data_IF_228177623974
#
_entry.id   IF_228177623974
#
_cell.length_a   1.000
_cell.length_b   1.000
_cell.length_c   1.000
_cell.angle_alpha   90.00
_cell.angle_beta   90.00
_cell.angle_gamma   90.00
#
_symmetry.space_group_name_H-M   'P 1'
#
loop_
_entity.id
_entity.type
_entity.pdbx_description
1 polymer ?
#
# COMPACT_ATOMS: atom_id res chain seq x y z
N UNK A 1 39.90 -8.15 34.14
CA UNK A 1 39.00 -7.34 34.85
C UNK A 1 37.30 -7.67 34.37
N UNK A 2 36.56 -9.12 34.63
CA UNK A 2 35.75 -9.63 34.78
C UNK A 2 34.51 -9.19 34.69
N UNK A 3 33.40 -9.01 33.70
CA UNK A 3 31.81 -8.77 34.00
C UNK A 3 31.12 -9.46 33.37
N UNK A 4 30.65 -10.97 34.48
CA UNK A 4 29.63 -11.70 33.55
C UNK A 4 28.20 -11.36 33.90
N UNK A 5 27.42 -10.72 32.90
CA UNK A 5 26.31 -10.38 33.30
C UNK A 5 25.51 -11.97 32.99
N UNK A 6 24.77 -12.01 34.29
CA UNK A 6 23.46 -13.12 34.10
C UNK A 6 22.54 -12.13 34.70
N UNK A 7 21.56 -12.78 33.32
CA UNK A 7 19.74 -12.63 33.44
C UNK A 7 19.06 -12.70 32.41
N UNK A 8 18.35 -13.74 32.34
CA UNK A 8 17.17 -14.06 31.28
C UNK A 8 15.87 -14.96 32.21
N UNK A 9 15.10 -14.30 32.49
CA UNK A 9 13.72 -14.78 33.09
C UNK A 9 13.05 -14.41 31.92
N UNK A 10 12.34 -15.93 31.83
CA UNK A 10 11.41 -16.44 30.73
C UNK A 10 10.38 -16.47 31.51
N UNK A 11 9.35 -14.85 30.38
CA UNK A 11 7.90 -15.14 30.47
C UNK A 11 7.39 -15.43 29.65
N UNK A 12 6.86 -16.61 30.41
CA UNK A 12 5.52 -17.44 29.45
C UNK A 12 4.33 -16.87 29.22
N UNK A 13 4.18 -15.93 27.86
CA UNK A 13 2.95 -15.39 27.54
C UNK A 13 1.43 -16.69 26.91
N UNK A 14 0.34 -16.94 27.65
CA UNK A 14 -0.93 -17.77 27.52
C UNK A 14 -1.26 -17.01 26.35
N UNK A 15 -1.83 -17.97 25.58
CA UNK A 15 -2.67 -17.96 24.27
C UNK A 15 -3.55 -18.34 24.58
N UNK A 16 -4.88 -17.30 24.22
CA UNK A 16 -6.39 -17.18 24.30
C UNK A 16 -6.90 -17.17 23.24
N UNK A 17 -7.77 -17.97 22.44
CA UNK A 17 -8.64 -18.02 21.24
C UNK A 17 -9.92 -16.98 21.22
N UNK A 18 -10.24 -16.59 20.13
CA UNK A 18 -11.15 -15.81 19.70
C UNK A 18 -12.19 -16.92 19.02
N UNK A 19 -13.58 -16.85 19.33
CA UNK A 19 -13.87 -17.71 18.73
C UNK A 19 -15.09 -17.55 17.72
N UNK A 20 -15.52 -17.55 16.75
CA UNK A 20 -16.08 -17.26 15.64
C UNK A 20 -17.87 -17.03 15.51
N UNK A 21 -18.69 -15.70 14.78
CA UNK A 21 -20.28 -16.00 15.48
C UNK A 21 -20.83 -15.24 14.15
N UNK A 22 -21.17 -15.90 13.58
CA UNK A 22 -22.52 -16.14 11.99
C UNK A 22 -23.11 -14.81 11.84
N UNK A 23 -23.51 -14.73 10.45
CA UNK A 23 -24.29 -14.03 9.71
C UNK A 23 -25.72 -13.79 9.82
N UNK A 24 -26.40 -12.69 9.48
CA UNK A 24 -27.84 -12.64 9.62
C UNK A 24 -28.46 -11.66 8.24
N UNK A 25 -29.55 -11.62 7.77
CA UNK A 25 -29.87 -11.57 6.45
C UNK A 25 -31.16 -10.22 6.43
N UNK A 26 -30.80 -10.16 4.91
CA UNK A 26 -31.71 -9.15 4.45
C UNK A 26 -32.93 -7.90 4.60
N UNK A 27 -34.03 -7.37 3.43
CA UNK A 27 -34.21 -6.08 3.58
C UNK A 27 -36.07 -5.70 4.30
N UNK A 28 -36.77 -5.05 3.80
CA UNK A 28 -37.42 -4.27 2.80
C UNK A 28 -37.41 -2.61 2.69
N UNK A 29 -37.58 -2.37 1.77
CA UNK A 29 -39.00 -1.38 1.23
C UNK A 29 -39.23 0.06 1.17
N UNK A 30 -39.13 1.03 0.39
CA UNK A 30 -40.36 1.97 0.78
C UNK A 30 -39.90 3.25 -0.30
N UNK A 31 -40.84 3.77 -1.33
CA UNK A 31 -40.87 4.80 -2.50
C UNK A 31 -40.79 6.13 -1.57
N UNK A 32 -40.16 7.40 -2.12
CA UNK A 32 -40.18 8.57 -2.16
C UNK A 32 -39.81 9.44 -3.54
N UNK A 33 -40.54 9.66 -4.18
CA UNK A 33 -40.53 10.67 -5.40
C UNK A 33 -40.50 11.88 -4.85
N UNK A 34 -40.07 13.05 -5.26
CA UNK A 34 -39.84 14.09 -5.43
C UNK A 34 -38.80 14.60 -6.46
N UNK A 35 -39.57 16.04 -7.58
CA UNK A 35 -38.40 16.33 -8.61
C UNK A 35 -38.62 17.75 -8.05
N UNK A 36 -37.38 18.44 -9.46
CA UNK A 36 -36.72 19.80 -9.08
C UNK A 36 -34.94 19.74 -8.38
N UNK A 37 -34.36 20.22 -9.54
CA UNK A 37 -34.32 21.65 -10.39
C UNK A 37 -32.99 21.81 -10.87
N UNK A 38 -32.60 21.82 -12.37
CA UNK A 38 -31.43 22.16 -13.10
C UNK A 38 -30.86 23.03 -12.62
N UNK A 39 -29.47 23.04 -12.49
CA UNK A 39 -28.59 24.63 -12.57
C UNK A 39 -27.56 24.01 -13.18
N UNK A 40 -27.32 24.51 -14.07
CA UNK A 40 -25.64 24.69 -14.60
C UNK A 40 -24.69 25.38 -14.37
N UNK A 41 -23.37 24.68 -13.85
CA UNK A 41 -22.89 25.53 -13.12
C UNK A 41 -21.37 25.35 -13.74
N UNK A 42 -20.13 25.55 -14.26
CA UNK A 42 -19.19 25.71 -13.94
C UNK A 42 -18.06 24.36 -13.87
N UNK A 43 -17.56 23.58 -14.83
CA UNK A 43 -16.16 23.28 -14.66
C UNK A 43 -14.92 23.78 -13.58
N UNK A 44 -15.34 23.90 -12.49
CA UNK A 44 -13.98 24.04 -11.39
C UNK A 44 -13.83 22.65 -10.89
N UNK A 45 -12.37 22.51 -11.33
CA UNK A 45 -11.09 21.41 -10.72
C UNK A 45 -11.08 21.38 -9.38
N UNK A 46 -12.09 20.79 -8.94
CA UNK A 46 -12.13 20.37 -6.91
C UNK A 46 -10.80 20.55 -7.04
N UNK A 47 -10.29 21.92 -6.36
CA UNK A 47 -8.66 22.17 -5.58
C UNK A 47 -8.89 21.49 -4.29
N UNK A 48 -8.40 20.25 -3.65
CA UNK A 48 -8.57 20.02 -2.54
C UNK A 48 -8.18 21.07 -1.23
N UNK A 49 -9.06 22.03 -0.81
CA UNK A 49 -8.55 22.68 0.30
C UNK A 49 -8.55 22.42 1.61
N UNK A 50 -6.96 21.57 1.19
CA UNK A 50 -6.57 21.31 3.01
C UNK A 50 -6.22 22.84 3.66
N UNK A 51 -7.42 22.96 4.23
CA UNK A 51 -7.56 24.28 4.94
C UNK A 51 -6.60 23.96 5.93
N UNK A 52 -5.63 23.46 6.39
CA UNK A 52 -4.79 23.44 7.79
C UNK A 52 -3.30 23.91 7.04
N UNK A 53 -3.48 25.31 7.47
CA UNK A 53 -1.67 26.13 6.98
C UNK A 53 -0.86 25.54 7.79
N UNK A 54 -0.38 24.18 7.75
CA UNK A 54 0.98 23.95 8.34
C UNK A 54 2.14 25.02 8.10
N UNK A 55 2.31 25.88 8.81
CA UNK A 55 3.52 27.00 8.45
C UNK A 55 4.43 26.66 9.27
N UNK A 56 5.21 26.22 8.66
CA UNK A 56 6.78 25.97 9.17
C UNK A 56 6.67 24.54 8.81
N UNK A 57 6.35 23.61 8.35
CA UNK A 57 6.68 22.12 7.26
C UNK A 57 7.51 22.26 6.12
N UNK A 58 8.47 21.52 5.94
CA UNK A 58 9.19 21.30 5.26
C UNK A 58 8.28 20.98 3.57
N UNK A 59 8.94 21.23 2.48
CA UNK A 59 8.05 20.39 1.57
C UNK A 59 7.98 18.79 1.61
N UNK A 60 8.96 18.03 2.04
CA UNK A 60 8.73 16.80 2.64
C UNK A 60 7.80 16.16 3.45
N UNK A 61 8.04 16.71 4.69
CA UNK A 61 6.63 16.39 5.59
C UNK A 61 5.25 16.99 5.04
N UNK A 62 5.07 17.89 4.37
CA UNK A 62 3.97 18.11 3.42
C UNK A 62 3.37 16.98 2.07
N UNK A 63 4.55 16.47 1.91
CA UNK A 63 4.30 15.14 1.14
C UNK A 63 3.90 13.77 1.82
N UNK A 64 4.67 13.22 3.01
CA UNK A 64 4.26 12.62 4.07
C UNK A 64 2.65 12.73 4.41
N UNK A 65 2.54 14.12 4.86
CA UNK A 65 1.43 14.28 5.77
C UNK A 65 0.22 13.94 4.35
N UNK A 66 0.35 14.32 3.25
CA UNK A 66 -0.79 13.45 2.20
C UNK A 66 -0.86 12.09 1.53
N UNK A 67 0.33 11.66 1.97
CA UNK A 67 0.54 10.26 2.03
C UNK A 67 -0.71 9.44 3.52
N UNK A 68 -0.23 10.30 3.94
CA UNK A 68 -0.99 9.62 5.69
C UNK A 68 -2.31 9.72 5.10
N UNK A 69 -3.02 11.33 4.88
CA UNK A 69 -4.61 11.51 4.63
C UNK A 69 -4.60 10.29 3.56
N UNK A 70 -4.31 10.50 2.06
CA UNK A 70 -5.16 9.29 1.27
C UNK A 70 -4.81 8.14 1.67
N UNK A 71 -3.74 7.91 2.23
CA UNK A 71 -3.90 6.31 3.09
C UNK A 71 -5.09 6.04 4.19
N UNK A 72 -5.67 6.80 4.54
CA UNK A 72 -7.02 6.93 5.56
C UNK A 72 -7.24 6.61 4.83
N UNK A 73 -8.47 7.02 3.66
CA UNK A 73 -9.31 6.80 2.77
C UNK A 73 -9.68 5.31 1.93
N UNK A 74 -8.50 4.43 2.53
CA UNK A 74 -8.80 3.21 1.89
C UNK A 74 -9.68 2.29 3.06
N UNK A 75 -10.53 1.83 1.92
CA UNK A 75 -11.84 0.70 3.04
C UNK A 75 -10.50 0.00 3.66
N UNK A 76 -11.37 0.09 4.72
CA UNK A 76 -11.11 -1.47 5.77
C UNK A 76 -10.81 -2.98 4.93
N UNK A 77 -11.60 -3.18 4.24
CA UNK A 77 -11.58 -4.66 3.34
C UNK A 77 -10.60 -4.10 2.46
N UNK A 78 -10.33 -3.47 1.48
CA UNK A 78 -9.43 -3.43 0.59
C UNK A 78 -8.11 -3.61 1.50
N UNK A 79 -7.86 -2.81 2.33
CA UNK A 79 -6.78 -2.72 3.38
C UNK A 79 -6.21 -4.54 3.73
N UNK A 80 -7.31 -4.53 4.64
CA UNK A 80 -6.79 -6.19 4.63
C UNK A 80 -6.89 -7.27 3.44
N UNK A 81 -7.35 -7.02 2.56
CA UNK A 81 -7.01 -8.16 1.27
C UNK A 81 -5.41 -8.14 0.81
N UNK A 82 -5.09 -6.40 0.93
CA UNK A 82 -3.78 -6.36 0.26
C UNK A 82 -2.62 -6.42 0.99
N UNK A 83 -3.03 -6.28 2.70
CA UNK A 83 -2.07 -5.96 3.89
C UNK A 83 -1.65 -7.67 3.89
N UNK A 84 -2.66 -8.37 3.88
CA UNK A 84 -2.19 -10.11 4.38
C UNK A 84 -1.16 -10.48 3.09
N UNK A 85 -1.51 -9.96 1.91
CA UNK A 85 -0.90 -10.50 0.79
C UNK A 85 0.76 -9.69 0.72
N UNK A 86 0.95 -8.83 1.31
CA UNK A 86 1.96 -7.99 1.60
C UNK A 86 3.07 -8.60 2.93
N UNK A 87 2.48 -9.00 3.74
CA UNK A 87 2.50 -9.83 4.66
C UNK A 87 3.48 -11.31 4.89
N UNK A 88 2.03 -11.85 3.93
CA UNK A 88 2.95 -12.90 3.27
C UNK A 88 4.45 -13.07 2.41
N UNK A 89 4.45 -12.31 1.89
CA UNK A 89 5.54 -12.08 0.41
C UNK A 89 6.83 -11.57 1.64
N UNK A 90 6.17 -10.42 2.68
CA UNK A 90 7.39 -9.97 3.59
C UNK A 90 7.83 -11.65 4.45
N UNK A 91 6.82 -12.54 4.98
CA UNK A 91 7.44 -13.24 5.90
C UNK A 91 8.22 -14.70 5.15
N UNK A 92 7.79 -14.78 4.10
CA UNK A 92 8.78 -15.41 2.92
C UNK A 92 10.40 -15.23 3.02
N UNK A 93 10.71 -13.26 2.58
CA UNK A 93 11.86 -12.85 2.79
C UNK A 93 12.34 -13.49 4.17
N UNK A 94 11.85 -13.08 5.35
CA UNK A 94 12.68 -13.20 6.90
C UNK A 94 12.67 -15.18 7.40
N UNK A 95 11.96 -15.70 6.17
CA UNK A 95 12.22 -16.94 6.60
C UNK A 95 13.17 -17.36 5.89
N UNK A 96 13.76 -17.27 4.61
CA UNK A 96 15.14 -16.84 3.67
C UNK A 96 16.11 -16.08 4.55
N UNK A 97 15.62 -15.19 4.86
CA UNK A 97 17.16 -14.25 5.76
C UNK A 97 17.30 -15.16 6.90
N UNK A 98 16.37 -16.27 7.80
CA UNK A 98 16.96 -16.40 8.98
C UNK A 98 18.08 -17.69 9.02
N UNK A 99 17.99 -18.65 7.05
CA UNK A 99 18.73 -19.55 7.08
C UNK A 99 20.21 -18.83 5.94
N UNK A 100 20.10 -17.48 5.36
CA UNK A 100 20.76 -17.03 4.57
C UNK A 100 20.96 -15.39 4.51
N UNK A 101 20.80 -14.67 5.69
CA UNK A 101 20.97 -13.47 5.78
C UNK A 101 21.55 -12.97 4.81
N UNK A 102 23.27 -12.92 4.58
CA UNK A 102 23.90 -12.59 4.07
C UNK A 102 24.05 -12.91 2.44
N UNK A 103 23.29 -14.13 1.84
CA UNK A 103 22.71 -13.86 0.91
C UNK A 103 21.71 -13.11 -0.13
N UNK A 104 20.44 -13.05 1.00
CA UNK A 104 19.39 -12.04 1.00
C UNK A 104 19.88 -10.51 0.92
N UNK A 105 20.96 -10.08 2.14
CA UNK A 105 21.38 -8.83 1.75
C UNK A 105 21.93 -8.33 0.19
N UNK A 106 22.96 -9.72 0.12
CA UNK A 106 24.06 -9.38 -1.50
C UNK A 106 22.91 -8.85 -2.53
N UNK A 107 21.74 -9.91 -2.74
CA UNK A 107 20.46 -9.80 -4.17
C UNK A 107 20.23 -8.67 -4.11
N UNK A 108 19.25 -8.32 -2.46
CA UNK A 108 18.76 -7.04 -2.04
C UNK A 108 19.96 -5.73 -2.27
N UNK A 109 21.19 -6.10 -2.26
CA UNK A 109 21.97 -4.99 -2.85
C UNK A 109 22.34 -4.52 -4.02
N UNK A 110 22.39 -5.71 -5.11
CA UNK A 110 22.14 -5.76 -6.47
C UNK A 110 20.72 -5.10 -6.84
N UNK A 111 20.22 -5.49 -6.50
CA UNK A 111 18.48 -5.03 -6.99
C UNK A 111 18.11 -3.46 -6.40
N UNK A 112 18.83 -3.28 -5.49
CA UNK A 112 18.30 -1.96 -5.39
C UNK A 112 19.71 -0.83 -5.46
N UNK A 113 20.41 -1.19 -5.86
CA UNK A 113 21.95 -0.27 -6.40
C UNK A 113 22.47 0.21 -5.32
N UNK A 114 22.07 -0.41 -3.74
CA UNK A 114 22.69 0.14 -2.61
C UNK A 114 23.78 -1.19 -2.23
N UNK A 115 24.41 -0.47 -1.14
CA UNK A 115 25.82 -1.71 -0.74
C UNK A 115 24.84 -2.81 0.41
N UNK A 116 25.16 -3.93 0.44
CA UNK A 116 24.79 -4.84 1.56
C UNK A 116 24.92 -4.35 2.93
N UNK A 117 26.38 -3.68 2.92
CA UNK A 117 26.28 -3.26 4.05
C UNK A 117 25.71 -2.00 4.41
N UNK A 118 25.32 -1.03 3.42
CA UNK A 118 24.37 0.14 3.76
C UNK A 118 23.21 -0.76 3.89
N UNK A 119 22.32 -1.47 3.41
CA UNK A 119 21.16 -2.39 3.81
C UNK A 119 21.09 -3.00 5.43
N UNK A 120 22.07 -3.73 5.61
CA UNK A 120 22.15 -4.01 7.02
C UNK A 120 21.96 -2.99 8.12
N UNK A 121 22.94 -1.64 7.51
CA UNK A 121 22.81 -0.78 8.66
C UNK A 121 21.97 0.27 8.89
N UNK A 122 21.01 0.41 7.28
CA UNK A 122 19.39 0.89 7.48
C UNK A 122 18.45 -0.25 8.47
N UNK A 123 18.78 -1.94 8.41
CA UNK A 123 18.38 -3.00 8.93
C UNK A 123 18.40 -2.59 10.10
N UNK A 124 19.26 -2.64 11.42
CA UNK A 124 19.71 -2.58 12.35
C UNK A 124 19.39 -1.40 12.73
N UNK A 125 19.54 -0.18 11.94
CA UNK A 125 18.65 1.58 12.59
C UNK A 125 17.17 1.70 12.94
N UNK A 126 16.68 0.58 11.63
CA UNK A 126 14.96 0.62 11.50
C UNK A 126 14.66 -0.24 12.96
N UNK A 127 15.66 -1.41 13.02
CA UNK A 127 15.06 -2.42 13.49
C UNK A 127 13.80 -3.14 12.56
N UNK A 128 14.07 -3.48 11.12
CA UNK A 128 13.46 -3.87 10.50
C UNK A 128 13.58 -4.96 10.61
N UNK A 129 12.42 -5.80 10.02
CA UNK A 129 12.64 -7.42 9.34
C UNK A 129 13.41 -6.96 7.29
N UNK A 130 14.20 -7.79 7.35
CA UNK A 130 14.57 -7.57 5.41
C UNK A 130 12.84 -7.89 4.62
N UNK A 131 11.86 -8.36 5.00
CA UNK A 131 10.60 -8.61 4.17
C UNK A 131 9.88 -7.01 4.13
N UNK A 132 10.15 -6.22 5.46
CA UNK A 132 9.69 -4.98 5.72
C UNK A 132 10.67 -3.75 4.54
N UNK A 133 11.62 -4.05 4.90
CA UNK A 133 12.76 -3.51 3.84
C UNK A 133 12.46 -3.55 2.68
N UNK A 134 12.03 -4.85 2.36
CA UNK A 134 12.24 -4.87 0.50
C UNK A 134 10.69 -4.21 0.33
N UNK A 135 9.65 -3.88 1.16
CA UNK A 135 8.71 -3.65 0.89
C UNK A 135 8.65 -1.56 1.04
N UNK A 136 9.26 -1.51 1.56
CA UNK A 136 9.85 -0.19 1.80
C UNK A 136 10.54 0.39 0.82
N UNK A 137 11.47 -0.22 0.56
CA UNK A 137 12.71 0.24 -0.95
C UNK A 137 12.07 -0.18 -2.29
N UNK A 138 10.82 -0.83 -2.54
CA UNK A 138 10.06 -1.24 -3.73
C UNK A 138 8.96 0.04 -3.69
N UNK A 139 8.76 0.23 -2.60
CA UNK A 139 7.37 1.63 -2.71
C UNK A 139 8.62 2.87 -2.75
N UNK A 140 9.86 3.00 -1.97
CA UNK A 140 10.24 4.46 -1.94
C UNK A 140 10.89 4.23 -3.53
N UNK A 141 11.25 3.05 -4.46
CA UNK A 141 11.94 3.28 -5.70
C UNK A 141 11.12 3.77 -6.92
N UNK A 142 9.32 3.32 -6.72
CA UNK A 142 7.89 3.68 -7.51
C UNK A 142 7.52 4.52 -7.47
N UNK A 143 8.42 5.84 -6.35
CA UNK A 143 7.58 6.84 -5.93
C UNK A 143 7.84 7.86 -6.84
N UNK A 144 6.88 8.60 -7.36
CA UNK A 144 7.48 10.23 -8.32
C UNK A 144 7.98 11.33 -7.36
N UNK A 145 7.03 11.31 -6.06
CA UNK A 145 8.02 12.40 -5.24
C UNK A 145 9.36 12.04 -4.58
N UNK A 146 9.71 11.04 -4.72
CA UNK A 146 11.51 10.59 -4.29
C UNK A 146 11.27 11.02 -2.17
N UNK A 147 10.33 10.32 -2.05
CA UNK A 147 9.92 9.58 -0.92
C UNK A 147 11.13 8.37 -0.37
N UNK A 148 12.02 9.17 0.70
CA UNK A 148 13.34 7.54 1.06
C UNK A 148 12.67 6.23 1.35
N UNK A 149 13.02 5.02 1.51
CA UNK A 149 12.80 4.01 1.96
C UNK A 149 12.36 4.33 3.92
N UNK A 150 13.57 4.92 4.25
CA UNK A 150 13.24 5.34 5.90
C UNK A 150 12.49 6.11 5.86
N UNK A 151 11.75 6.86 5.15
CA UNK A 151 10.81 7.61 5.61
C UNK A 151 9.54 6.94 5.28
N UNK A 152 9.12 5.72 4.06
CA UNK A 152 8.08 4.86 3.77
C UNK A 152 8.06 4.02 5.12
N UNK A 153 9.47 3.92 5.78
CA UNK A 153 9.66 2.42 7.19
C UNK A 153 8.71 3.24 8.59
N UNK A 154 9.08 4.77 8.45
CA UNK A 154 8.59 5.90 9.54
C UNK A 154 7.25 5.78 9.60
N UNK A 155 6.45 6.20 8.31
CA UNK A 155 4.83 6.06 8.15
C UNK A 155 4.21 5.02 8.71
N UNK A 156 4.58 3.55 8.50
CA UNK A 156 4.23 2.27 8.94
C UNK A 156 4.64 1.79 10.24
N UNK A 157 5.89 2.80 10.93
CA UNK A 157 6.27 2.06 12.38
C UNK A 157 5.31 3.07 13.25
N UNK A 158 5.98 4.79 12.74
CA UNK A 158 5.56 5.23 13.57
C UNK A 158 4.53 6.32 13.81
N UNK A 159 3.97 5.57 12.76
CA UNK A 159 2.22 6.09 12.54
C UNK A 159 1.02 5.16 12.41
N UNK A 160 1.67 3.95 12.67
CA UNK A 160 0.68 2.88 12.99
C UNK A 160 0.45 2.51 11.27
N UNK A 161 0.73 2.93 10.06
CA UNK A 161 0.29 2.82 9.01
C UNK A 161 0.54 1.14 8.31
N UNK A 162 -0.97 0.81 7.88
CA UNK A 162 -0.34 -0.67 6.73
C UNK A 162 0.55 -0.04 5.95
N UNK A 163 1.03 -1.06 5.28
CA UNK A 163 1.35 -1.09 3.78
C UNK A 163 1.04 -0.82 2.69
N UNK A 164 -0.15 -1.16 3.30
CA UNK A 164 -1.23 -1.07 1.67
C UNK A 164 -1.74 0.27 1.97
N UNK A 165 -2.19 0.88 2.84
CA UNK A 165 -2.48 2.20 3.46
C UNK A 165 -1.52 3.40 2.42
N UNK A 166 -0.30 3.11 2.88
CA UNK A 166 0.63 3.47 2.39
C UNK A 166 0.76 3.84 0.86
N UNK A 167 1.23 2.84 0.02
CA UNK A 167 0.70 2.47 -1.02
C UNK A 167 -0.19 3.21 -1.66
N UNK A 168 -1.51 2.96 -1.49
CA UNK A 168 -2.43 3.90 -1.78
C UNK A 168 -2.42 5.29 -1.62
N UNK A 169 -1.50 5.48 -0.47
CA UNK A 169 -1.57 7.24 -0.07
C UNK A 169 -0.47 7.97 -1.25
N UNK A 170 -0.07 6.80 -1.64
CA UNK A 170 1.30 6.98 -2.60
C UNK A 170 0.89 7.77 -3.93
N UNK A 171 -0.45 6.65 -4.05
CA UNK A 171 -1.21 7.11 -4.89
C UNK A 171 -1.35 5.49 -6.31
N UNK A 172 -0.77 4.52 -5.73
CA UNK A 172 0.02 3.52 -6.26
C UNK A 172 -1.30 2.43 -6.29
N UNK A 173 -1.24 1.38 -7.57
CA UNK A 173 -2.45 0.71 -8.20
C UNK A 173 -1.88 -0.73 -6.93
N UNK A 174 -2.75 -1.12 -5.94
CA UNK A 174 -2.40 -2.48 -4.88
C UNK A 174 -2.33 -3.51 -5.42
N UNK A 175 -2.56 -3.63 -6.60
CA UNK A 175 -2.43 -5.48 -7.28
C UNK A 175 -0.84 -4.79 -7.93
N UNK A 176 -0.74 -4.19 -8.70
CA UNK A 176 0.88 -3.80 -9.28
C UNK A 176 1.94 -3.75 -7.87
N UNK A 177 1.13 -2.75 -6.82
CA UNK A 177 1.68 -2.85 -5.46
C UNK A 177 2.20 -4.62 -5.41
N UNK A 178 1.31 -5.06 -4.76
CA UNK A 178 1.41 -6.18 -4.28
C UNK A 178 2.47 -7.54 -5.61
N UNK A 179 2.33 -6.93 -6.63
CA UNK A 179 2.81 -7.89 -7.57
C UNK A 179 4.29 -7.69 -7.81
N UNK A 180 4.66 -6.33 -7.42
CA UNK A 180 6.09 -5.66 -7.59
C UNK A 180 6.64 -6.06 -6.27
N UNK A 181 6.38 -6.16 -4.87
CA UNK A 181 6.88 -6.39 -3.91
C UNK A 181 7.03 -8.15 -4.06
N UNK A 182 5.80 -8.75 -4.13
CA UNK A 182 6.52 -10.18 -4.95
C UNK A 182 7.55 -11.04 -5.65
N UNK A 183 7.31 -10.09 -6.90
CA UNK A 183 8.90 -10.08 -7.58
C UNK A 183 10.15 -9.62 -6.88
N UNK A 184 10.05 -8.85 -6.27
CA UNK A 184 11.44 -8.26 -5.14
C UNK A 184 11.70 -9.37 -4.08
N UNK A 185 10.40 -10.06 -3.64
CA UNK A 185 10.75 -10.95 -2.79
C UNK A 185 11.45 -12.56 -3.38
N UNK A 186 10.95 -12.52 -4.91
CA UNK A 186 11.86 -13.60 -5.73
C UNK A 186 12.99 -13.32 -5.69
N UNK A 187 13.46 -11.78 -6.63
CA UNK A 187 14.97 -11.27 -5.87
C UNK A 187 15.54 -12.23 -4.72
N UNK A 188 14.63 -11.39 -3.64
CA UNK A 188 15.28 -11.70 -2.15
C UNK A 188 15.65 -13.14 -1.53
N UNK A 189 14.97 -13.89 -2.67
CA UNK A 189 14.70 -15.32 -2.05
C UNK A 189 15.45 -16.08 -3.02
N UNK A 190 16.21 -15.62 -4.21
CA UNK A 190 17.19 -15.89 -5.02
C UNK A 190 16.01 -16.77 -6.17
N UNK A 191 14.89 -16.54 -5.99
CA UNK A 191 14.39 -17.72 -7.11
C UNK A 191 14.07 -16.80 -8.61
N UNK A 192 14.98 -15.94 -8.47
CA UNK A 192 15.36 -15.35 -9.61
C UNK A 192 16.43 -13.89 -9.21
N UNK A 193 17.50 -13.89 -10.43
CA UNK A 193 18.51 -13.04 -10.39
C UNK A 193 17.58 -11.59 -10.24
N UNK A 194 18.70 -10.52 -9.82
CA UNK A 194 19.07 -9.78 -9.65
C UNK A 194 19.29 -8.81 -10.87
N UNK A 195 18.48 -7.82 -11.24
CA UNK A 195 18.78 -7.37 -12.69
C UNK A 195 18.84 -5.86 -12.63
N UNK A 196 18.92 -5.38 -10.74
CA UNK A 196 19.00 -3.60 -10.70
C UNK A 196 17.96 -2.67 -11.16
N UNK A 197 16.90 -3.25 -11.06
CA UNK A 197 15.58 -2.58 -11.73
C UNK A 197 14.72 -3.03 -10.75
N UNK A 198 14.26 -2.20 -9.76
CA UNK A 198 13.04 -2.25 -9.02
C UNK A 198 11.47 -2.03 -9.83
N UNK A 199 11.14 -3.70 -9.61
CA UNK A 199 9.46 -3.57 -10.74
C UNK A 199 8.53 -2.65 -10.50
N UNK A 200 8.71 -1.70 -11.42
CA UNK A 200 7.68 -0.30 -11.62
C UNK A 200 6.31 -0.95 -11.08
N UNK A 201 5.82 0.22 -10.09
CA UNK A 201 4.23 0.12 -9.69
C UNK A 201 3.52 1.49 -10.24
N UNK A 202 2.62 0.92 -10.74
CA UNK A 202 1.47 1.91 -11.66
C UNK A 202 0.78 2.62 -11.31
N UNK A 203 0.53 4.11 -11.35
CA UNK A 203 -0.17 4.43 -10.84
C UNK A 203 -1.90 4.28 -10.68
N UNK A 204 -2.22 3.77 -9.64
CA UNK A 204 -3.58 3.77 -9.48
C UNK A 204 -4.53 4.28 -9.87
N UNK A 205 -5.59 4.08 -11.38
CA UNK A 205 -6.75 4.59 -11.45
C UNK A 205 -7.71 5.20 -10.09
N UNK A 206 -7.42 6.42 -9.66
CA UNK A 206 -8.20 6.45 -8.85
C UNK A 206 -9.79 6.71 -8.64
N UNK A 207 -10.04 5.61 -7.82
CA UNK A 207 -11.61 4.62 -7.75
C UNK A 207 -12.50 5.74 -7.90
N UNK A 208 -12.64 6.83 -8.60
CA UNK A 208 -13.68 7.49 -8.87
C UNK A 208 -14.59 7.11 -10.29
N UNK A 209 -14.93 5.42 -9.83
CA UNK A 209 -15.34 4.80 -11.31
C UNK A 209 -16.02 3.42 -10.45
N UNK A 210 -16.51 3.71 -8.87
CA UNK A 210 -17.41 2.85 -8.45
C UNK A 210 -18.69 3.57 -8.34
N UNK A 211 -18.83 4.31 -9.14
CA UNK A 211 -20.54 4.78 -9.61
C UNK A 211 -20.85 4.56 -10.91
N UNK A 212 -20.78 3.34 -11.53
CA UNK A 212 -22.08 2.61 -12.56
C UNK A 212 -21.66 1.12 -12.49
N UNK A 213 -22.68 0.60 -11.46
CA UNK A 213 -23.36 -0.55 -12.02
C UNK A 213 -24.71 -0.26 -11.44
N UNK A 214 -25.55 0.15 -12.57
CA UNK A 214 -27.15 0.38 -12.84
C UNK A 214 -27.31 0.14 -14.35
N UNK A 215 -26.91 -0.32 -15.07
CA UNK A 215 -26.72 -0.88 -16.55
C UNK A 215 -27.73 -2.21 -16.27
N UNK A 216 -29.71 -1.66 -16.53
CA UNK A 216 -30.39 -3.13 -16.92
C UNK A 216 -31.14 -1.88 -18.25
N UNK A 217 -31.34 -2.59 -19.59
CA UNK A 217 -32.17 -1.96 -20.48
C UNK A 217 -32.82 -1.01 -20.77
N UNK A 218 -32.08 -0.63 -21.98
CA UNK A 218 -32.68 -0.06 -22.86
C UNK A 218 -31.94 -0.52 -24.25
N UNK A 219 -32.65 -1.11 -24.85
CA UNK A 219 -32.56 -2.23 -26.50
C UNK A 219 -31.66 -1.15 -27.61
N UNK A 220 -31.58 -2.12 -28.87
CA UNK A 220 -31.12 -1.00 -29.98
C UNK A 220 -32.35 -0.78 -30.89
N UNK A 221 -32.79 0.65 -30.62
CA UNK A 221 -33.40 1.49 -31.91
C UNK A 221 -33.32 1.45 -33.40
N UNK A 222 -33.55 0.45 -34.19
CA UNK A 222 -33.37 0.18 -35.77
C UNK A 222 -33.53 1.45 -36.28
N UNK A 223 -33.20 2.06 -37.24
CA UNK A 223 -33.65 2.18 -38.61
C UNK A 223 -34.67 3.12 -38.41
N UNK A 224 -34.42 4.02 -39.31
CA UNK A 224 -35.70 5.20 -40.79
C UNK A 224 -34.40 6.21 -41.24
N UNK A 225 -33.78 5.46 -42.41
CA UNK A 225 -33.57 6.47 -44.22
C UNK A 225 -34.39 6.80 -43.85
N UNK A 226 -34.31 8.54 -44.24
CA UNK A 226 -35.59 9.12 -45.72
C UNK A 226 -35.05 10.03 -46.29
N UNK A 227 -34.56 9.22 -47.33
CA UNK A 227 -34.45 10.56 -48.47
C UNK A 227 -35.50 10.76 -48.92
N UNK A 228 -35.80 12.11 -49.51
CA UNK A 228 -37.03 12.60 -50.22
C UNK A 228 -36.35 13.42 -51.45
N UNK A 229 -37.18 13.26 -52.09
CA UNK A 229 -36.77 13.96 -53.81
C UNK A 229 -36.81 15.16 -54.01
#
# INVERSE_FOLDING_TARGET
MNAKWIGSAALASTLTLFTAGLAQTTPPGGPGTDASEATAAGSERGDITTDHPVAGHTRAEKRLYRVMVRGEQLSAKTRAKFEGRLDDAAEVVDRQAKENEAGVASRLSAEFGVSAQSLVAERNALHAWWGELVIAHTLASSAPNRIAAKQVFQLHDREGMGWSQIAHGMGFDLKQTVSAVETECRVATGAIEPDGKVASIGAGLNEAADLEDGSASGGPSTARTRTAN
#
